data_IF_488327774522
#
_entry.id   IF_488327774522
#
_cell.length_a   1.000
_cell.length_b   1.000
_cell.length_c   1.000
_cell.angle_alpha   90.00
_cell.angle_beta   90.00
_cell.angle_gamma   90.00
#
_symmetry.space_group_name_H-M   'P 1'
#
loop_
_entity.id
_entity.type
_entity.pdbx_description
1 polymer ?
#
# COMPACT_ATOMS: atom_id res chain seq x y z
N UNK A 1 0.33 -15.77 -0.80
CA UNK A 1 0.61 -14.03 -0.70
C UNK A 1 2.08 -14.15 0.04
N UNK A 2 2.46 -13.21 -0.07
CA UNK A 2 3.72 -12.47 0.92
C UNK A 2 3.18 -11.33 1.30
N UNK A 3 2.70 -11.42 2.52
CA UNK A 3 1.65 -9.91 2.81
C UNK A 3 3.41 -8.62 3.23
N UNK A 4 4.64 -9.58 3.75
CA UNK A 4 5.32 -8.51 4.39
C UNK A 4 6.37 -8.13 2.63
N UNK A 5 6.21 -8.58 1.74
CA UNK A 5 6.79 -7.97 -0.01
C UNK A 5 5.49 -6.90 0.09
N UNK A 6 4.60 -7.13 0.38
CA UNK A 6 3.50 -5.89 0.25
C UNK A 6 3.86 -4.69 0.76
N UNK A 7 4.39 -4.68 2.29
CA UNK A 7 3.91 -3.53 3.45
C UNK A 7 5.56 -2.90 3.07
N UNK A 8 6.36 -3.84 2.71
CA UNK A 8 7.75 -3.31 1.92
C UNK A 8 7.98 -2.70 0.94
N UNK A 9 6.94 -2.84 -0.09
CA UNK A 9 6.98 -2.38 -1.39
C UNK A 9 5.87 -1.03 -1.12
N UNK A 10 4.54 -1.06 -0.38
CA UNK A 10 4.22 0.38 -0.04
C UNK A 10 5.11 1.13 0.75
N UNK A 11 5.63 0.71 1.63
CA UNK A 11 7.08 1.58 2.55
C UNK A 11 7.86 2.49 1.33
N UNK A 12 8.46 1.47 0.43
CA UNK A 12 9.63 1.80 -0.42
C UNK A 12 8.72 3.19 -1.17
N UNK A 13 7.66 3.08 -2.09
CA UNK A 13 6.55 3.99 -2.63
C UNK A 13 6.42 5.03 -2.06
N UNK A 14 6.11 4.72 -0.45
CA UNK A 14 5.50 6.20 0.34
C UNK A 14 6.68 7.30 0.30
N UNK A 15 7.99 6.44 1.22
CA UNK A 15 8.98 6.95 1.19
C UNK A 15 9.47 7.62 -0.02
N UNK A 16 9.37 7.06 -1.22
CA UNK A 16 9.84 8.24 -2.44
C UNK A 16 9.20 9.30 -2.84
N UNK A 17 7.84 9.03 -2.13
CA UNK A 17 7.01 10.31 -2.43
C UNK A 17 7.06 11.17 -1.61
N UNK A 18 7.82 10.87 -0.08
CA UNK A 18 7.59 11.72 0.62
C UNK A 18 9.31 12.72 0.51
N UNK A 19 9.97 12.04 -0.35
CA UNK A 19 11.45 12.65 -0.98
C UNK A 19 10.65 13.88 -1.90
N UNK A 20 9.93 13.72 -2.05
CA UNK A 20 9.24 14.73 -3.69
C UNK A 20 8.47 16.16 -2.57
N UNK A 21 9.20 16.88 -2.54
CA UNK A 21 8.20 18.25 -1.75
C UNK A 21 6.59 18.50 -1.76
N UNK A 22 5.76 18.68 -1.04
CA UNK A 22 4.20 18.52 -1.20
C UNK A 22 3.48 17.75 -0.95
N UNK A 23 3.80 16.60 -0.41
CA UNK A 23 3.37 15.17 -0.27
C UNK A 23 2.83 15.33 1.07
N UNK A 24 1.66 15.19 2.04
CA UNK A 24 2.14 14.26 3.36
C UNK A 24 2.54 12.97 3.38
N UNK A 25 2.67 12.72 4.76
CA UNK A 25 2.76 10.71 4.97
C UNK A 25 1.83 10.64 4.43
N UNK A 26 0.47 10.39 5.32
CA UNK A 26 -0.50 10.12 5.02
C UNK A 26 -0.64 10.29 3.51
N UNK A 27 -1.13 10.99 2.62
CA UNK A 27 -1.25 10.94 1.26
C UNK A 27 0.01 9.96 0.82
N UNK A 28 0.99 10.47 1.22
CA UNK A 28 2.21 9.37 0.32
C UNK A 28 1.82 7.73 0.42
N UNK A 29 1.58 7.63 1.64
CA UNK A 29 1.39 5.99 1.97
C UNK A 29 -0.07 5.49 1.32
N UNK A 30 -1.42 6.39 1.46
CA UNK A 30 -2.46 6.25 0.96
C UNK A 30 -2.36 5.95 -0.58
N UNK A 31 -1.42 6.61 -1.18
CA UNK A 31 -1.39 6.86 -2.69
C UNK A 31 -0.49 5.63 -3.39
N UNK A 32 0.55 5.35 -2.09
CA UNK A 32 1.33 4.03 -2.57
C UNK A 32 0.58 2.59 -2.31
N UNK A 33 -0.48 2.61 -1.12
CA UNK A 33 -1.53 1.33 -1.11
C UNK A 33 -1.92 1.27 -2.03
N UNK A 34 -2.07 2.63 -2.84
CA UNK A 34 -3.59 2.22 -3.73
C UNK A 34 -2.97 2.01 -5.24
N UNK A 35 -1.58 1.99 -5.45
CA UNK A 35 -0.58 1.40 -6.42
C UNK A 35 -0.20 0.36 -6.63
N UNK A 36 0.11 -0.40 -4.85
CA UNK A 36 0.53 -1.57 -4.74
C UNK A 36 -1.05 -2.65 -5.08
N UNK A 37 -2.03 -1.92 -4.29
CA UNK A 37 -3.41 -3.03 -4.83
C UNK A 37 -3.68 -2.87 -5.96
N UNK A 38 -3.54 -1.49 -6.48
CA UNK A 38 -3.77 -2.19 -8.36
C UNK A 38 -3.24 -3.06 -9.04
N UNK A 39 -1.87 -3.42 -8.72
CA UNK A 39 -1.28 -4.11 -9.16
C UNK A 39 -1.61 -6.05 -8.53
N UNK A 40 -1.94 -5.76 -7.06
CA UNK A 40 -1.78 -7.01 -6.79
C UNK A 40 -3.76 -7.27 -7.07
N UNK A 41 -4.56 -6.62 -7.25
CA UNK A 41 -5.79 -7.37 -8.14
C UNK A 41 -5.54 -7.57 -9.31
N UNK A 42 -4.96 -7.92 -10.31
CA UNK A 42 -4.60 -8.17 -11.15
C UNK A 42 -3.56 -9.82 -10.85
N UNK A 43 -2.99 -9.86 -10.21
CA UNK A 43 -2.62 -11.42 -9.55
C UNK A 43 -3.30 -12.31 -8.83
N UNK A 44 -4.18 -11.79 -7.94
CA UNK A 44 -4.79 -12.62 -7.20
C UNK A 44 -6.23 -12.70 -6.87
N UNK A 45 -7.01 -13.17 -6.54
CA UNK A 45 -8.36 -13.93 -6.74
C UNK A 45 -9.17 -12.55 -5.37
N UNK A 46 -9.93 -11.91 -6.12
CA UNK A 46 -10.67 -10.38 -5.11
C UNK A 46 -10.73 -10.53 -3.71
N UNK A 47 -10.91 -11.95 -2.99
CA UNK A 47 -11.08 -12.09 -1.62
C UNK A 47 -9.92 -12.24 -0.88
N UNK A 48 -8.92 -12.50 -1.48
CA UNK A 48 -7.54 -12.04 -0.86
C UNK A 48 -6.63 -10.54 -1.56
N UNK A 49 -7.34 -10.21 -2.53
CA UNK A 49 -7.19 -8.67 -2.50
C UNK A 49 -7.91 -7.97 -1.73
N UNK A 50 -8.77 -8.55 -0.94
CA UNK A 50 -9.70 -7.31 -0.21
C UNK A 50 -9.11 -7.55 1.10
N UNK A 51 -8.98 -8.76 1.41
CA UNK A 51 -8.61 -9.09 2.82
C UNK A 51 -6.70 -8.49 2.89
N UNK A 52 -5.92 -8.50 1.96
CA UNK A 52 -4.68 -7.58 1.73
C UNK A 52 -4.97 -5.87 1.97
N UNK A 53 -5.76 -5.54 1.44
CA UNK A 53 -5.92 -4.23 1.31
C UNK A 53 -6.47 -4.12 3.06
N UNK A 54 -7.74 -4.74 3.38
CA UNK A 54 -7.85 -4.40 5.22
C UNK A 54 -6.34 -5.07 6.02
N UNK A 55 -5.71 -5.84 5.47
CA UNK A 55 -4.11 -5.59 6.47
C UNK A 55 -3.65 -4.70 6.19
N UNK A 56 -3.15 -3.89 5.05
CA UNK A 56 -2.39 -2.90 4.70
C UNK A 56 -3.03 -1.52 4.92
N UNK A 57 -4.17 -1.51 5.15
CA UNK A 57 -5.09 -0.56 6.20
C UNK A 57 -4.63 -0.19 7.65
N UNK A 58 -5.21 -1.64 8.12
CA UNK A 58 -4.52 -1.48 10.18
C UNK A 58 -3.00 -1.38 10.18
N UNK A 59 -2.49 -2.06 8.80
CA UNK A 59 -0.57 -1.98 9.17
C UNK A 59 0.18 -0.61 9.19
N UNK A 60 -0.50 0.50 8.51
CA UNK A 60 -0.09 1.50 8.04
C UNK A 60 -1.18 3.14 8.89
N UNK A 61 -1.83 2.37 9.65
CA UNK A 61 -2.65 3.26 10.79
C UNK A 61 -3.74 4.57 10.02
N UNK A 62 -4.35 4.00 8.43
CA UNK A 62 -4.77 4.57 7.86
C UNK A 62 -6.61 4.56 7.68
N UNK A 63 -7.02 4.10 8.74
CA UNK A 63 -8.29 3.90 9.02
C UNK A 63 -8.89 5.13 9.39
#
# INVERSE_FOLDING_TARGET
MDHLACVMDVQRRADKMLKKSGVTEHEAYVQAMTDVMHEQRKKIPTDQADHLHAFLLRNFGIE
#
